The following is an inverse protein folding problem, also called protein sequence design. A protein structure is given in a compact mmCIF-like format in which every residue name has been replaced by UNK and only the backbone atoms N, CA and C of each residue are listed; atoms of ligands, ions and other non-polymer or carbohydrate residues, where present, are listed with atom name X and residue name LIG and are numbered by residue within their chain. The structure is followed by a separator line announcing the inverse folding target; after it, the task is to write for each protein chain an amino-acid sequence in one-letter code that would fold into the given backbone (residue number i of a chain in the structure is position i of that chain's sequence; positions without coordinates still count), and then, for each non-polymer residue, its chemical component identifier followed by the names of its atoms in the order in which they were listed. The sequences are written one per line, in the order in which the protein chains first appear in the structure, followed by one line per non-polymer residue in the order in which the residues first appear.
data_IF_660841002881
#
_entry.id   IF_660841002881
#
_cell.length_a   1.000
_cell.length_b   1.000
_cell.length_c   1.000
_cell.angle_alpha   90.00
_cell.angle_beta   90.00
_cell.angle_gamma   90.00
#
_symmetry.space_group_name_H-M   'P 1'
#
loop_
_entity.id
_entity.type
_entity.pdbx_description
1 polymer ?
#
# COMPACT_ATOMS: atom_id res chain seq x y z
N UNK A 1 17.33 3.04 14.82
CA UNK A 1 17.89 3.58 13.31
C UNK A 1 17.26 4.52 12.33
N UNK A 2 17.08 5.34 11.87
CA UNK A 2 17.22 6.59 11.13
C UNK A 2 15.66 6.28 9.69
N UNK A 3 14.72 7.14 10.15
CA UNK A 3 14.08 7.02 8.36
C UNK A 3 14.38 6.87 7.17
N UNK A 4 15.82 8.06 7.68
CA UNK A 4 16.81 7.83 6.17
C UNK A 4 17.40 6.69 5.82
N UNK A 5 17.88 5.74 6.86
CA UNK A 5 18.29 4.24 6.63
C UNK A 5 17.54 2.98 6.82
N UNK A 6 16.11 3.31 6.57
CA UNK A 6 15.21 2.29 6.35
C UNK A 6 15.25 1.50 5.22
N UNK A 7 15.24 0.20 5.26
CA UNK A 7 15.01 -0.57 4.04
C UNK A 7 13.75 0.60 3.14
N UNK A 8 12.71 0.68 3.77
CA UNK A 8 11.27 1.00 2.99
C UNK A 8 11.72 2.53 2.60
N UNK A 9 12.86 3.19 2.85
CA UNK A 9 13.10 4.43 2.15
C UNK A 9 13.72 4.22 1.00
N UNK A 10 12.43 4.59 -0.10
CA UNK A 10 12.97 4.78 -1.66
C UNK A 10 13.16 6.09 -1.78
N UNK A 11 14.34 6.52 -3.23
CA UNK A 11 14.11 7.78 -4.46
C UNK A 11 12.33 7.80 -4.40
N UNK A 12 12.21 8.49 -4.49
CA UNK A 12 10.61 8.74 -4.70
C UNK A 12 9.47 8.35 -3.95
N UNK A 13 10.14 7.70 -2.91
CA UNK A 13 9.14 7.61 -1.94
C UNK A 13 9.19 8.12 -0.23
N UNK A 14 10.14 8.79 0.34
CA UNK A 14 10.48 8.97 1.35
C UNK A 14 9.84 8.69 2.23
N UNK A 15 10.10 7.87 3.54
CA UNK A 15 9.70 7.25 4.84
C UNK A 15 9.81 8.48 6.00
N UNK A 16 8.14 9.17 5.82
CA UNK A 16 7.83 10.09 6.44
C UNK A 16 7.12 9.92 8.02
N UNK A 17 7.53 8.95 8.57
CA UNK A 17 7.01 8.15 9.60
C UNK A 17 8.53 7.76 10.48
N UNK A 18 8.33 8.10 11.84
CA UNK A 18 9.59 7.31 12.58
C UNK A 18 9.79 6.34 12.76
N UNK A 19 10.69 5.27 12.47
CA UNK A 19 10.40 3.51 12.43
C UNK A 19 9.82 3.45 13.91
N UNK A 20 9.98 4.11 14.72
CA UNK A 20 9.06 3.45 15.92
C UNK A 20 7.62 3.52 15.95
N UNK A 21 7.27 4.07 15.15
CA UNK A 21 5.89 4.26 14.86
C UNK A 21 5.11 3.12 14.22
N UNK A 22 6.14 2.44 12.80
CA UNK A 22 5.89 1.38 12.16
C UNK A 22 5.60 -0.01 12.86
N UNK A 23 7.16 0.09 13.98
CA UNK A 23 6.62 -0.65 14.50
C UNK A 23 5.29 -0.80 15.83
N UNK A 24 4.96 0.23 16.40
CA UNK A 24 3.89 0.10 17.02
C UNK A 24 2.74 -0.14 16.31
N UNK A 25 2.31 0.41 15.03
CA UNK A 25 1.60 0.08 14.24
C UNK A 25 1.14 -1.53 14.00
N UNK A 26 2.69 -1.80 13.54
CA UNK A 26 2.58 -3.29 13.13
C UNK A 26 2.39 -4.51 14.44
N UNK A 27 2.53 -3.89 15.44
CA UNK A 27 1.99 -4.87 16.95
C UNK A 27 1.01 -4.79 17.26
N UNK A 28 0.71 -3.20 17.39
CA UNK A 28 -0.65 -3.08 18.64
C UNK A 28 -2.06 -2.83 17.01
N UNK A 29 -2.11 -2.48 16.34
CA UNK A 29 -2.99 -2.32 15.14
C UNK A 29 -3.42 -3.69 14.42
N UNK A 30 -2.52 -4.00 13.72
CA UNK A 30 -2.40 -5.31 12.58
C UNK A 30 -3.49 -6.45 13.66
N UNK A 31 -3.13 -7.16 14.77
CA UNK A 31 -3.73 -7.76 15.65
C UNK A 31 -5.65 -7.17 16.18
N UNK A 32 -5.67 -5.88 16.46
CA UNK A 32 -6.81 -5.75 16.52
C UNK A 32 -7.58 -5.32 15.45
N UNK A 33 -7.43 -5.27 14.48
CA UNK A 33 -8.42 -4.68 13.26
C UNK A 33 -8.49 -6.03 11.99
N UNK A 34 -7.60 -6.71 12.43
CA UNK A 34 -7.14 -8.10 11.97
C UNK A 34 -8.57 -9.29 11.48
N UNK A 35 -9.58 -9.13 12.95
CA UNK A 35 -10.66 -9.60 13.16
C UNK A 35 -12.22 -8.93 12.00
N UNK A 36 -12.02 -7.73 12.23
CA UNK A 36 -12.83 -6.60 11.74
C UNK A 36 -12.47 -5.77 10.31
N UNK A 37 -11.14 -6.21 9.75
CA UNK A 37 -10.86 -5.34 8.72
C UNK A 37 -11.50 -5.77 7.25
N UNK A 38 -12.16 -6.92 7.13
CA UNK A 38 -12.79 -7.42 5.84
C UNK A 38 -14.24 -6.59 5.91
N UNK A 39 -14.44 -6.24 7.11
CA UNK A 39 -16.13 -5.77 7.39
C UNK A 39 -16.18 -3.79 7.82
N UNK A 40 -14.90 -3.23 7.44
CA UNK A 40 -14.83 -2.17 8.07
C UNK A 40 -14.58 -1.15 6.36
N UNK A 41 -15.48 -0.47 6.12
CA UNK A 41 -14.98 0.65 5.08
C UNK A 41 -14.03 1.24 5.58
N UNK A 42 -13.17 1.04 3.97
CA UNK A 42 -11.69 1.85 3.51
C UNK A 42 -10.20 0.67 4.05
N UNK A 43 -10.85 -0.48 4.57
CA UNK A 43 -9.65 -1.23 4.83
C UNK A 43 -9.88 -2.26 3.75
N UNK A 44 -8.78 -2.87 3.18
CA UNK A 44 -8.37 -3.85 1.96
C UNK A 44 -7.52 -4.60 2.49
N UNK A 45 -7.61 -6.10 2.48
CA UNK A 45 -6.72 -7.31 1.89
C UNK A 45 -5.83 -7.31 0.90
N UNK A 46 -4.60 -7.36 0.83
CA UNK A 46 -3.84 -7.64 -0.57
C UNK A 46 -2.81 -8.89 -0.41
N UNK A 47 -3.87 -10.03 -1.17
CA UNK A 47 -3.07 -11.03 -0.79
C UNK A 47 -1.27 -10.92 -1.92
N UNK A 48 -0.42 -11.64 -1.40
CA UNK A 48 0.74 -11.39 -1.96
C UNK A 48 1.64 -12.61 -2.11
N UNK A 49 2.47 -12.52 -2.91
CA UNK A 49 3.89 -14.05 -2.35
C UNK A 49 4.94 -13.02 -2.56
N UNK A 50 5.82 -13.74 -1.42
CA UNK A 50 7.67 -12.69 -1.16
C UNK A 50 8.05 -13.45 -2.68
N UNK A 51 8.38 -12.39 -3.43
CA UNK A 51 9.04 -12.38 -4.77
C UNK A 51 10.56 -13.11 -4.58
N UNK A 52 10.61 -14.02 -3.99
CA UNK A 52 12.01 -14.58 -3.41
C UNK A 52 11.62 -15.59 -3.02
N UNK A 53 10.82 -15.74 -1.88
CA UNK A 53 10.56 -17.22 -0.56
C UNK A 53 9.20 -17.89 -1.47
N UNK A 54 8.29 -17.16 -2.42
CA UNK A 54 7.28 -17.80 -2.88
C UNK A 54 6.10 -17.44 -1.85
N UNK A 55 6.40 -17.39 -0.46
CA UNK A 55 5.43 -17.54 0.59
C UNK A 55 4.46 -16.82 0.31
N UNK A 56 3.19 -17.52 0.70
CA UNK A 56 2.06 -16.44 0.51
C UNK A 56 1.61 -15.22 1.52
N UNK A 57 1.26 -13.97 1.40
CA UNK A 57 1.49 -13.31 2.60
C UNK A 57 -0.19 -12.59 2.64
N UNK A 58 -0.54 -11.95 3.45
CA UNK A 58 -1.52 -10.94 3.39
C UNK A 58 -1.30 -9.38 4.39
N UNK A 59 -1.67 -8.62 3.56
CA UNK A 59 -0.95 -7.09 4.49
C UNK A 59 -2.57 -6.21 4.24
N UNK A 60 -3.06 -5.64 5.42
CA UNK A 60 -4.28 -5.10 5.58
C UNK A 60 -3.41 -3.62 5.09
N UNK A 61 -4.29 -2.90 4.19
CA UNK A 61 -3.52 -1.27 3.91
C UNK A 61 -5.21 -0.31 4.15
N UNK A 62 -5.01 0.57 3.87
CA UNK A 62 -6.63 1.10 3.88
C UNK A 62 -6.02 1.94 2.40
N UNK A 63 -7.21 1.58 1.24
CA UNK A 63 -6.95 1.86 0.23
C UNK A 63 -8.46 2.83 -0.66
N UNK A 64 -7.95 3.47 -1.99
CA UNK A 64 -9.06 4.16 -2.18
C UNK A 64 -8.98 3.83 -3.87
N UNK A 65 -10.25 3.73 -4.34
CA UNK A 65 -10.69 3.59 -5.43
C UNK A 65 -11.23 4.98 -6.60
N UNK A 66 -11.15 5.06 -7.62
CA UNK A 66 -12.09 6.09 -8.56
C UNK A 66 -11.88 5.37 -9.81
N UNK A 67 -13.50 4.98 -10.37
CA UNK A 67 -13.21 4.18 -11.45
C UNK A 67 -12.46 2.89 -11.55
N UNK A 68 -11.15 2.59 -12.94
CA UNK A 68 -10.79 1.06 -12.29
C UNK A 68 -9.32 1.30 -11.90
N UNK A 69 -8.89 2.81 -11.09
CA UNK A 69 -7.82 3.06 -10.20
C UNK A 69 -7.98 2.67 -9.05
N UNK A 70 -6.88 1.79 -8.23
CA UNK A 70 -6.96 1.44 -6.82
C UNK A 70 -5.48 2.39 -6.99
N UNK A 71 -5.74 3.18 -5.36
CA UNK A 71 -4.46 3.18 -4.82
C UNK A 71 -4.57 3.43 -3.44
N UNK A 72 -3.24 2.99 -2.52
CA UNK A 72 -3.04 2.78 -1.21
C UNK A 72 -1.20 4.21 -1.18
N UNK A 73 -2.16 4.75 -0.17
CA UNK A 73 -0.63 6.01 0.11
C UNK A 73 0.37 5.09 0.68
N UNK A 74 1.62 5.25 0.48
CA UNK A 74 2.76 4.73 1.19
C UNK A 74 3.26 5.55 2.29
N UNK A 75 2.65 5.83 3.41
CA UNK A 75 3.46 6.60 4.54
C UNK A 75 4.41 6.00 5.44
N UNK A 76 4.75 4.69 4.98
CA UNK A 76 6.35 3.61 5.57
C UNK A 76 6.89 3.48 3.97
N UNK A 77 6.83 4.68 3.12
CA UNK A 77 7.48 4.28 1.93
C UNK A 77 7.27 3.06 1.04
N UNK A 78 8.37 2.18 0.61
CA UNK A 78 8.06 1.46 -0.55
C UNK A 78 7.86 -0.20 0.39
N UNK A 79 7.44 -0.65 1.28
CA UNK A 79 7.43 -1.53 2.13
C UNK A 79 7.48 -2.69 1.10
N UNK A 80 7.49 -4.18 1.51
CA UNK A 80 8.11 -5.52 1.28
C UNK A 80 7.01 -5.47 0.49
N UNK A 81 5.60 -5.53 0.88
CA UNK A 81 4.37 -5.89 0.01
C UNK A 81 4.19 -5.20 -1.42
N UNK A 82 5.04 -3.93 -1.03
CA UNK A 82 4.50 -3.21 -2.52
C UNK A 82 5.33 -3.66 -3.62
N UNK A 83 6.90 -4.05 -2.87
CA UNK A 83 7.79 -4.64 -3.75
C UNK A 83 7.55 -6.25 -4.39
N UNK A 84 6.79 -6.74 -3.74
CA UNK A 84 6.33 -8.06 -4.42
C UNK A 84 5.12 -8.05 -5.05
N UNK A 85 4.27 -6.88 -4.80
CA UNK A 85 2.96 -6.82 -5.99
C UNK A 85 3.78 -5.97 -7.32
N UNK A 86 4.53 -5.65 -7.12
CA UNK A 86 5.08 -4.71 -8.46
C UNK A 86 5.62 -6.30 -9.15
N UNK A 87 6.65 -6.83 -8.55
CA UNK A 87 7.62 -8.04 -9.25
C UNK A 87 6.76 -9.26 -9.40
N UNK A 88 5.40 -9.70 -8.95
CA UNK A 88 4.24 -10.11 -9.85
C UNK A 88 3.23 -9.47 -10.77
N UNK A 89 3.33 -8.31 -11.06
CA UNK A 89 2.60 -7.61 -12.12
C UNK A 89 1.30 -7.29 -11.81
N UNK A 90 1.02 -7.83 -10.20
CA UNK A 90 -0.20 -7.06 -9.65
C UNK A 90 -1.24 -7.96 -8.79
N UNK A 91 -2.26 -8.78 -8.26
CA UNK A 91 -2.42 -9.33 -6.90
C UNK A 91 -3.80 -9.21 -6.66
N UNK A 92 -4.27 -10.25 -6.29
CA UNK A 92 -5.59 -10.52 -5.45
C UNK A 92 -5.77 -9.26 -4.19
N UNK A 93 -6.93 -8.92 -4.56
CA UNK A 93 -7.82 -7.57 -3.88
C UNK A 93 -8.78 -7.70 -2.85
N UNK A 94 -9.15 -8.21 -1.18
CA UNK A 94 -10.10 -8.72 -0.58
C UNK A 94 -10.71 -7.33 -0.22
N UNK A 95 -11.33 -6.15 -0.81
CA UNK A 95 -12.36 -5.02 -0.44
C UNK A 95 -13.74 -5.33 0.55
N UNK A 96 -14.12 -4.84 1.48
CA UNK A 96 -15.34 -4.97 2.35
C UNK A 96 -16.54 -5.42 1.33
N UNK A 97 -16.37 -4.86 0.36
CA UNK A 97 -17.50 -5.05 -0.99
C UNK A 97 -17.38 -6.42 -1.68
N UNK A 98 -16.51 -6.98 -1.66
CA UNK A 98 -15.59 -8.03 -2.32
C UNK A 98 -14.60 -8.33 -3.09
N UNK A 99 -14.03 -9.14 -3.62
CA UNK A 99 -12.46 -9.92 -4.35
C UNK A 99 -12.78 -8.95 -5.72
N UNK A 100 -11.02 -8.43 -5.85
CA UNK A 100 -10.47 -7.64 -7.11
C UNK A 100 -9.45 -8.11 -7.35
N UNK A 101 -9.59 -7.86 -8.69
CA UNK A 101 -7.90 -8.11 -9.59
C UNK A 101 -7.54 -6.70 -9.67
N UNK A 102 -6.19 -6.56 -9.47
CA UNK A 102 -5.13 -5.24 -9.55
C UNK A 102 -3.94 -5.79 -10.53
N UNK A 103 -3.75 -5.39 -12.08
CA UNK A 103 -2.56 -5.32 -12.66
C UNK A 103 -2.16 -3.84 -12.79
N UNK A 104 -1.07 -3.59 -13.75
CA UNK A 104 -0.01 -2.82 -14.12
C UNK A 104 0.40 -2.03 -12.59
N UNK A 105 1.19 -2.85 -11.68
CA UNK A 105 1.19 -2.10 -10.53
C UNK A 105 2.36 -0.87 -10.51
N UNK A 106 2.19 -0.01 -9.92
CA UNK A 106 3.54 0.77 -10.02
C UNK A 106 3.53 1.89 -8.91
N UNK A 107 4.18 2.60 -8.58
CA UNK A 107 4.78 3.63 -7.20
C UNK A 107 5.03 5.07 -8.05
N UNK A 108 4.11 6.07 -7.70
CA UNK A 108 3.95 7.16 -8.30
C UNK A 108 4.85 7.92 -6.79
N UNK A 109 5.87 8.55 -7.25
CA UNK A 109 6.73 9.27 -6.72
C UNK A 109 6.13 10.66 -5.47
N UNK A 110 6.39 10.67 -4.62
CA UNK A 110 6.71 11.68 -3.78
C UNK A 110 6.97 13.07 -5.08
N UNK A 111 5.86 14.44 -4.92
CA UNK A 111 5.87 14.91 -5.84
C UNK A 111 4.86 15.40 -7.03
N UNK A 112 4.40 14.14 -7.26
CA UNK A 112 3.78 13.39 -8.39
C UNK A 112 2.33 14.67 -8.03
N UNK A 113 1.37 15.12 -9.19
CA UNK A 113 0.48 15.59 -9.30
C UNK A 113 -0.29 14.78 -10.46
N UNK A 114 -1.69 13.63 -10.23
CA UNK A 114 -2.22 12.92 -10.94
C UNK A 114 -3.65 13.21 -10.85
N UNK A 115 -4.48 14.29 -11.86
CA UNK A 115 -5.49 14.21 -11.67
C UNK A 115 -6.69 12.43 -11.96
N UNK A 116 -5.94 11.99 -12.16
CA UNK A 116 -6.14 10.13 -12.12
C UNK A 116 -6.79 9.88 -10.94
N UNK A 117 -6.08 10.14 -9.51
CA UNK A 117 -6.24 9.70 -8.80
C UNK A 117 -7.32 9.79 -7.74
N UNK A 118 -7.49 9.49 -6.91
CA UNK A 118 -8.62 9.73 -5.87
C UNK A 118 -8.25 11.22 -5.16
N UNK A 119 -8.95 12.04 -4.58
CA UNK A 119 -8.79 13.46 -3.72
C UNK A 119 -7.34 13.38 -2.66
N UNK A 120 -7.56 11.95 -1.39
CA UNK A 120 -7.01 12.11 -0.71
C UNK A 120 -5.34 11.03 -1.37
N UNK A 121 -5.35 10.17 -1.61
CA UNK A 121 -4.35 9.69 -2.92
C UNK A 121 -3.78 10.93 -3.28
N UNK A 122 -4.08 11.55 -4.25
CA UNK A 122 -3.80 13.15 -5.26
C UNK A 122 -2.78 14.01 -3.80
N UNK A 123 -3.76 14.47 -3.00
CA UNK A 123 -3.12 15.39 -2.01
C UNK A 123 -2.23 14.27 -1.15
N UNK A 124 -1.85 13.05 -0.93
CA UNK A 124 -1.20 12.68 -0.38
C UNK A 124 0.43 12.39 -1.29
N UNK A 125 0.59 12.00 -2.52
CA UNK A 125 1.17 12.02 -3.49
C UNK A 125 2.15 13.36 -3.62
N UNK A 126 1.70 14.67 -3.19
CA UNK A 126 2.56 15.79 -3.15
C UNK A 126 3.61 15.66 -2.21
N UNK A 127 3.62 15.29 -0.92
CA UNK A 127 4.31 14.66 0.21
C UNK A 127 4.99 13.01 -0.40
N UNK A 128 4.49 12.12 -0.10
CA UNK A 128 5.04 10.76 -0.16
C UNK A 128 4.65 9.69 -1.44
N UNK A 129 4.80 8.58 -1.11
CA UNK A 129 4.52 8.08 -2.70
C UNK A 129 3.77 7.25 -2.36
N UNK A 130 2.71 7.00 -3.63
CA UNK A 130 2.02 6.77 -3.49
C UNK A 130 1.64 4.88 -4.49
N UNK A 131 1.38 4.21 -4.31
CA UNK A 131 1.38 2.76 -5.16
C UNK A 131 -0.39 2.81 -5.54
N UNK A 132 -0.52 2.90 -6.94
CA UNK A 132 -0.89 3.00 -7.96
C UNK A 132 -1.24 1.55 -8.47
N UNK A 133 -2.50 0.73 -8.92
CA UNK A 133 -2.87 -0.21 -9.71
C UNK A 133 -4.40 0.02 -10.88
N UNK A 134 -4.26 -0.54 -11.34
CA UNK A 134 -5.22 -0.73 -12.64
C UNK A 134 -6.17 -1.94 -12.07
N UNK A 135 -7.65 -1.71 -12.29
CA UNK A 135 -8.56 -2.70 -11.54
C UNK A 135 -8.97 -3.55 -12.90
N UNK A 136 -9.42 -4.23 -12.56
CA UNK A 136 -9.99 -5.21 -13.65
C UNK A 136 -10.78 -6.41 -13.74
#
# INVERSE_FOLDING_TARGET
MSAKDHPNNAPGAPMLVPPWLERLQIKYMNPLVKPFSKRLPGFTVIKHRGRTSGTPYETIVTSYRKGNVFAVTLLHGKTNWVKNVIAAGGADVHLFRGDIKITNPRVLPAGTDDPTLPRIPRNAARRMGVFVADIV
#
